data_IF_149532328156
#
_entry.id   IF_149532328156
#
_cell.length_a   1.000
_cell.length_b   1.000
_cell.length_c   1.000
_cell.angle_alpha   90.00
_cell.angle_beta   90.00
_cell.angle_gamma   90.00
#
_symmetry.space_group_name_H-M   'P 1'
#
loop_
_entity.id
_entity.type
_entity.pdbx_description
1 polymer ?
#
# COMPACT_ATOMS: atom_id res chain seq x y z
N UNK A 1 -8.08 17.95 -12.83
CA UNK A 1 -6.66 17.51 -12.90
C UNK A 1 -6.06 17.78 -12.04
N UNK A 2 -4.79 16.89 -11.24
CA UNK A 2 -4.72 17.09 -10.38
C UNK A 2 -3.34 18.15 -10.96
N UNK A 3 -3.13 19.50 -10.36
CA UNK A 3 -1.98 20.34 -10.81
C UNK A 3 -0.40 20.25 -9.48
N UNK A 4 -0.51 18.54 -9.40
CA UNK A 4 0.88 18.23 -8.38
C UNK A 4 2.02 18.75 -9.32
N UNK A 5 2.65 20.00 -9.43
CA UNK A 5 3.79 20.80 -9.57
C UNK A 5 4.74 19.84 -9.51
N UNK A 6 5.88 19.47 -9.43
CA UNK A 6 7.15 18.63 -9.34
C UNK A 6 7.47 17.31 -8.36
N UNK A 7 5.77 16.95 -9.11
CA UNK A 7 6.47 15.24 -8.69
C UNK A 7 7.00 14.47 -9.96
N UNK A 8 7.59 13.54 -9.62
CA UNK A 8 8.52 12.75 -10.07
C UNK A 8 8.47 11.25 -10.29
N UNK A 9 8.91 10.62 -11.40
CA UNK A 9 9.24 8.97 -11.41
C UNK A 9 10.10 8.92 -9.97
N UNK A 10 9.36 7.68 -9.53
CA UNK A 10 10.08 7.13 -8.09
C UNK A 10 9.30 7.89 -6.72
N UNK A 11 8.57 9.14 -7.03
CA UNK A 11 7.41 8.99 -5.79
C UNK A 11 6.92 8.38 -5.67
N UNK A 12 5.76 8.63 -4.22
CA UNK A 12 5.37 7.43 -3.76
C UNK A 12 3.89 8.18 -4.06
N UNK A 13 2.72 7.33 -3.83
CA UNK A 13 1.47 7.64 -3.68
C UNK A 13 0.93 6.70 -2.83
N UNK A 14 0.34 7.65 -1.54
CA UNK A 14 -0.20 6.38 -0.67
C UNK A 14 -2.13 6.58 -0.60
N UNK A 15 -2.64 5.53 -0.24
CA UNK A 15 -4.00 5.60 -0.40
C UNK A 15 -4.81 4.85 1.22
N UNK A 16 -5.44 6.06 1.27
CA UNK A 16 -6.01 6.12 2.81
C UNK A 16 -6.94 6.13 2.55
N UNK A 17 -8.06 5.54 3.86
CA UNK A 17 -9.15 5.43 4.25
C UNK A 17 -9.48 6.30 5.89
N UNK A 18 -10.76 6.58 5.60
CA UNK A 18 -10.87 7.05 6.90
C UNK A 18 -11.43 6.25 7.96
N UNK A 19 -11.10 6.07 9.20
CA UNK A 19 -11.68 5.54 10.37
C UNK A 19 -13.00 5.34 11.06
N UNK A 20 -13.63 6.91 10.68
CA UNK A 20 -14.65 7.63 10.97
C UNK A 20 -15.88 6.72 9.71
N UNK A 21 -15.50 6.33 8.74
CA UNK A 21 -16.33 5.98 7.98
C UNK A 21 -16.53 4.30 7.36
N UNK A 22 -16.20 3.12 8.55
CA UNK A 22 -16.20 2.22 8.62
C UNK A 22 -17.74 1.22 8.71
N UNK A 23 -19.12 1.88 8.02
CA UNK A 23 -20.05 1.17 8.01
C UNK A 23 -20.08 1.42 6.35
N UNK A 24 -19.76 0.53 5.24
CA UNK A 24 -20.53 0.17 4.84
C UNK A 24 -19.68 -0.51 3.11
N UNK A 25 -18.42 -0.08 2.90
CA UNK A 25 -17.73 -0.59 1.63
C UNK A 25 -16.29 -0.86 1.82
N UNK A 26 -15.58 -1.22 2.63
CA UNK A 26 -14.45 -1.64 2.81
C UNK A 26 -14.23 -2.86 2.82
N UNK A 27 -13.04 -3.47 2.34
CA UNK A 27 -12.89 -5.08 2.51
C UNK A 27 -11.93 -5.01 4.02
N UNK A 28 -13.00 -6.74 4.46
CA UNK A 28 -12.67 -6.97 5.97
C UNK A 28 -10.94 -7.26 6.26
N UNK A 29 -9.48 -7.01 4.83
CA UNK A 29 -8.35 -7.15 4.72
C UNK A 29 -8.02 -5.66 4.99
N UNK A 30 -8.19 -4.68 4.43
CA UNK A 30 -7.86 -3.19 4.49
C UNK A 30 -8.07 -2.74 6.23
N UNK A 31 -9.50 -3.12 6.44
CA UNK A 31 -9.59 -2.68 7.83
C UNK A 31 -8.36 -3.80 8.77
N UNK A 32 -8.24 -4.75 8.57
CA UNK A 32 -7.21 -5.34 9.32
C UNK A 32 -5.76 -5.01 8.96
N UNK A 33 -5.39 -4.29 7.95
CA UNK A 33 -4.58 -3.78 7.68
C UNK A 33 -4.14 -2.68 8.65
N UNK A 34 -4.96 -1.99 8.57
CA UNK A 34 -5.25 -0.77 9.04
C UNK A 34 -5.05 -0.90 10.82
N UNK A 35 -5.76 -1.74 10.92
CA UNK A 35 -5.67 -2.07 12.64
C UNK A 35 -4.48 -2.94 13.24
N UNK A 36 -3.79 -3.14 12.37
CA UNK A 36 -2.11 -3.74 12.44
C UNK A 36 -1.34 -2.36 12.51
N UNK A 37 -1.53 -1.12 12.36
CA UNK A 37 -0.51 -0.27 12.43
C UNK A 37 -0.93 0.49 13.71
N UNK A 38 0.46 1.29 14.64
CA UNK A 38 0.46 2.18 15.60
C UNK A 38 0.62 3.31 15.13
N UNK A 39 0.73 3.57 14.09
CA UNK A 39 0.67 5.30 13.90
C UNK A 39 -0.14 5.06 11.89
N UNK A 40 -0.64 6.44 12.06
CA UNK A 40 -1.40 7.04 10.98
C UNK A 40 -2.39 5.71 10.20
N UNK A 41 -3.47 5.07 11.14
CA UNK A 41 -4.36 4.04 11.35
C UNK A 41 -5.16 4.52 9.76
N UNK A 42 -4.93 5.01 9.18
CA UNK A 42 -5.87 5.18 7.32
C UNK A 42 -5.09 4.71 6.53
N UNK A 43 -3.43 4.29 6.59
CA UNK A 43 -2.96 4.29 4.79
C UNK A 43 -3.11 2.79 5.01
N UNK A 44 -3.59 2.09 3.71
CA UNK A 44 -3.83 0.82 3.47
C UNK A 44 -3.25 0.31 2.33
N UNK A 45 -2.74 1.09 1.60
CA UNK A 45 -2.30 0.77 0.20
C UNK A 45 -0.56 1.94 -0.45
N UNK A 46 -0.02 1.60 -0.98
CA UNK A 46 1.19 2.15 -1.55
C UNK A 46 1.62 1.77 -2.45
N UNK A 47 1.67 2.80 -3.66
CA UNK A 47 2.45 2.71 -5.29
C UNK A 47 3.65 3.40 -5.43
N UNK A 48 4.02 2.94 -6.35
CA UNK A 48 5.54 4.06 -7.11
C UNK A 48 4.75 5.05 -8.01
N UNK A 49 4.81 6.07 -8.33
CA UNK A 49 4.84 6.71 -9.22
C UNK A 49 5.83 6.27 -10.48
N UNK A 50 5.27 5.86 -11.81
CA UNK A 50 6.42 5.84 -13.21
C UNK A 50 6.48 6.91 -13.64
N UNK A 51 5.16 7.24 -14.12
CA UNK A 51 5.41 8.28 -15.34
C UNK A 51 4.60 9.66 -14.44
N UNK A 52 5.03 10.83 -13.90
CA UNK A 52 4.00 11.73 -13.18
C UNK A 52 2.87 12.42 -14.53
N UNK A 53 3.62 12.34 -15.67
CA UNK A 53 2.80 13.66 -16.53
C UNK A 53 1.43 12.71 -17.18
N UNK A 54 1.15 11.22 -17.24
CA UNK A 54 -0.19 10.42 -17.02
C UNK A 54 -0.67 10.13 -15.66
N UNK A 55 -0.26 9.94 -14.69
CA UNK A 55 -0.04 9.84 -13.25
C UNK A 55 -0.07 7.89 -13.61
N UNK A 56 1.07 7.42 -14.76
CA UNK A 56 0.94 5.97 -14.36
C UNK A 56 1.84 5.30 -13.05
N UNK A 57 1.14 4.54 -12.38
CA UNK A 57 1.89 3.77 -11.52
C UNK A 57 2.07 2.08 -11.42
N UNK A 58 3.05 1.80 -10.61
CA UNK A 58 3.12 0.21 -10.57
C UNK A 58 3.39 -0.03 -8.70
N UNK A 59 2.92 -0.93 -8.63
CA UNK A 59 2.05 -1.12 -7.11
C UNK A 59 2.00 -2.90 -7.44
N UNK A 60 1.79 -3.32 -6.39
CA UNK A 60 1.35 -5.10 -5.66
C UNK A 60 0.43 -4.96 -5.20
N UNK A 61 -0.63 -5.61 -5.69
CA UNK A 61 -2.30 -5.34 -4.95
C UNK A 61 -2.36 -7.13 -5.15
N UNK A 62 -3.49 -7.73 -4.34
CA UNK A 62 -4.10 -9.18 -4.32
C UNK A 62 -4.41 -9.66 -5.28
N UNK A 63 -5.36 -8.91 -6.07
CA UNK A 63 -5.34 -9.35 -7.66
C UNK A 63 -4.90 -9.63 -8.90
N UNK A 64 -3.69 -8.29 -8.71
CA UNK A 64 -2.82 -8.45 -10.09
C UNK A 64 -1.58 -9.16 -9.75
N UNK A 65 -1.10 -8.99 -8.81
CA UNK A 65 0.30 -8.84 -8.18
C UNK A 65 1.25 -7.52 -8.55
N UNK A 66 2.12 -7.61 -9.16
CA UNK A 66 2.82 -6.68 -9.28
C UNK A 66 2.67 -6.18 -10.94
N UNK A 67 2.04 -4.53 -10.87
CA UNK A 67 1.18 -4.37 -12.40
C UNK A 67 1.29 -3.08 -12.10
N UNK A 68 1.30 -2.52 -13.76
CA UNK A 68 1.44 -1.15 -13.70
C UNK A 68 0.00 -0.64 -13.98
N UNK A 69 -0.68 0.46 -13.49
CA UNK A 69 -1.71 0.74 -13.82
C UNK A 69 -1.84 2.66 -13.90
N UNK A 70 -2.96 2.86 -14.37
CA UNK A 70 -2.90 4.42 -14.03
C UNK A 70 -3.81 4.42 -12.68
N UNK A 71 -3.35 5.74 -12.44
CA UNK A 71 -3.69 5.99 -11.19
C UNK A 71 -5.12 6.41 -10.46
N UNK A 72 -5.92 6.56 -12.08
CA UNK A 72 -7.40 6.44 -12.23
C UNK A 72 -8.01 4.90 -11.68
N UNK A 73 -7.04 3.50 -12.38
CA UNK A 73 -8.00 2.46 -12.38
C UNK A 73 -7.54 2.30 -10.96
N UNK A 74 -6.49 2.38 -10.31
CA UNK A 74 -5.85 2.24 -9.05
C UNK A 74 -6.95 2.79 -8.00
N UNK A 75 -7.33 4.16 -8.37
CA UNK A 75 -8.58 4.60 -7.43
C UNK A 75 -9.81 4.29 -7.78
N UNK A 76 -10.34 3.10 -8.63
CA UNK A 76 -11.63 2.89 -9.28
C UNK A 76 -11.36 1.18 -8.12
N UNK A 77 -10.04 0.36 -8.43
CA UNK A 77 -9.99 -0.73 -7.85
C UNK A 77 -10.38 -0.80 -6.29
N UNK A 78 -8.96 0.31 -5.97
CA UNK A 78 -9.09 0.74 -4.65
C UNK A 78 -10.18 1.45 -3.44
N UNK A 79 -10.63 1.98 -4.36
CA UNK A 79 -11.95 2.98 -3.62
C UNK A 79 -11.13 3.35 -2.35
N UNK A 80 -10.25 4.42 -2.82
CA UNK A 80 -9.24 5.03 -1.25
C UNK A 80 -10.53 5.98 -1.14
N UNK A 81 -10.57 6.98 0.04
CA UNK A 81 -11.13 7.92 0.31
C UNK A 81 -10.61 9.19 -0.23
N UNK A 82 -9.10 9.12 -0.28
CA UNK A 82 -8.24 9.85 -0.50
C UNK A 82 -6.70 9.65 -1.29
N UNK A 83 -5.74 9.89 -1.90
CA UNK A 83 -4.34 9.69 -2.18
C UNK A 83 -3.82 10.70 -1.61
N UNK A 84 -2.65 10.57 -1.34
CA UNK A 84 -1.36 11.27 -0.49
C UNK A 84 -0.65 11.39 -1.80
N UNK A 85 -0.20 11.82 -2.52
CA UNK A 85 1.48 11.91 -3.19
C UNK A 85 2.44 12.87 -2.30
N UNK A 86 3.36 12.07 -2.40
CA UNK A 86 4.72 12.38 -1.40
C UNK A 86 5.95 12.27 -2.63
N UNK A 87 6.53 13.13 -2.39
CA UNK A 87 7.87 13.33 -2.98
C UNK A 87 8.48 12.37 -1.93
N UNK A 88 9.83 11.78 -2.62
CA UNK A 88 10.66 11.13 -2.08
C UNK A 88 12.32 12.00 -2.39
N UNK A 89 12.90 12.29 -1.15
CA UNK A 89 14.01 12.70 -1.43
C UNK A 89 15.69 12.16 -1.71
N UNK A 90 15.64 11.77 -2.66
CA UNK A 90 16.54 10.74 -2.91
C UNK A 90 17.09 11.46 -4.42
N UNK A 91 18.80 11.13 -5.14
CA UNK A 91 19.19 11.59 -6.32
C UNK A 91 18.13 10.94 -7.20
N UNK A 92 18.13 11.72 -7.93
CA UNK A 92 16.92 11.17 -9.91
C UNK A 92 17.57 9.82 -10.15
N UNK A 93 18.97 9.88 -10.57
CA UNK A 93 19.36 8.29 -11.17
C UNK A 93 19.13 7.29 -9.86
N UNK A 94 18.79 7.34 -8.82
CA UNK A 94 18.14 6.22 -7.56
C UNK A 94 16.97 5.81 -7.84
N UNK A 95 16.09 7.14 -7.95
CA UNK A 95 14.42 7.22 -8.04
C UNK A 95 14.24 6.29 -9.10
N UNK A 96 15.26 6.46 -10.94
CA UNK A 96 14.97 6.05 -12.05
C UNK A 96 15.54 4.40 -11.96
N UNK A 97 16.21 4.06 -11.06
CA UNK A 97 16.90 2.95 -11.00
C UNK A 97 15.81 1.93 -10.15
N UNK A 98 14.69 2.34 -9.09
CA UNK A 98 14.23 1.55 -8.39
C UNK A 98 12.92 1.67 -9.51
N UNK A 99 12.74 2.75 -10.33
CA UNK A 99 11.68 2.60 -11.57
C UNK A 99 12.27 1.55 -12.35
N UNK A 100 13.06 1.73 -13.32
CA UNK A 100 13.61 0.20 -13.82
C UNK A 100 13.44 -0.95 -13.11
N UNK A 101 13.57 -1.15 -12.06
CA UNK A 101 13.69 -2.44 -11.37
C UNK A 101 12.11 -2.66 -11.03
N UNK A 102 11.60 -1.63 -11.00
CA UNK A 102 9.57 -2.18 -10.52
C UNK A 102 9.12 -2.55 -12.10
N UNK A 103 9.43 -2.04 -12.91
CA UNK A 103 9.39 -2.39 -14.46
C UNK A 103 9.26 -4.03 -14.59
N UNK A 104 10.52 -3.82 -14.61
CA UNK A 104 10.82 -6.28 -14.29
C UNK A 104 10.16 -7.08 -13.32
N UNK A 105 9.80 -6.01 -12.67
CA UNK A 105 8.78 -6.87 -12.01
C UNK A 105 7.24 -6.80 -12.09
N UNK A 106 7.27 -6.73 -13.25
CA UNK A 106 5.29 -7.07 -13.59
C UNK A 106 5.19 -8.21 -13.81
N UNK A 107 4.15 -8.57 -13.27
CA UNK A 107 3.61 -9.99 -13.37
C UNK A 107 3.91 -11.11 -12.14
N UNK A 108 5.15 -10.46 -11.40
CA UNK A 108 5.13 -10.84 -9.79
C UNK A 108 4.33 -11.21 -9.32
N UNK A 109 3.94 -12.21 -8.35
CA UNK A 109 2.70 -12.41 -8.18
C UNK A 109 2.65 -11.59 -6.52
N UNK A 110 1.19 -11.65 -5.91
CA UNK A 110 1.34 -11.07 -4.80
C UNK A 110 1.41 -12.06 -3.19
N UNK A 111 2.17 -11.40 -2.30
CA UNK A 111 2.49 -12.33 -1.40
C UNK A 111 1.49 -11.89 -0.44
N UNK A 112 0.83 -13.21 -0.49
CA UNK A 112 -0.74 -13.01 0.48
C UNK A 112 -0.53 -13.87 1.75
N UNK A 113 0.61 -14.24 1.77
CA UNK A 113 0.93 -14.69 3.39
C UNK A 113 2.20 -13.87 4.25
N UNK A 114 2.18 -12.49 3.76
CA UNK A 114 2.91 -11.57 4.30
C UNK A 114 4.44 -12.28 4.57
N UNK A 115 5.13 -13.17 3.65
CA UNK A 115 6.10 -13.35 4.01
C UNK A 115 7.68 -12.24 3.82
N UNK A 116 8.70 -12.38 4.70
CA UNK A 116 9.72 -11.93 4.89
C UNK A 116 10.44 -12.11 3.55
N UNK A 117 10.68 -13.32 3.31
CA UNK A 117 11.57 -14.01 1.90
C UNK A 117 11.22 -13.79 0.61
N UNK A 118 9.95 -12.83 0.67
CA UNK A 118 9.41 -12.45 -0.74
C UNK A 118 8.59 -13.55 -1.33
N UNK A 119 7.95 -14.63 -0.50
CA UNK A 119 7.14 -15.79 -0.77
C UNK A 119 5.83 -16.12 -0.91
N UNK A 120 4.77 -16.15 -1.67
CA UNK A 120 3.83 -16.38 -1.34
C UNK A 120 2.96 -18.04 -0.57
N UNK A 121 2.21 -17.82 -0.77
CA UNK A 121 1.45 -19.65 -0.15
C UNK A 121 1.78 -20.58 -0.91
N UNK A 122 2.16 -20.33 -2.20
CA UNK A 122 2.02 -21.45 -3.17
C UNK A 122 3.97 -21.41 -3.29
N UNK A 123 4.79 -21.01 -2.34
CA UNK A 123 6.16 -20.78 -2.58
C UNK A 123 7.22 -20.04 -3.99
N UNK A 124 6.29 -19.42 -4.63
CA UNK A 124 6.52 -18.45 -6.00
C UNK A 124 7.13 -16.85 -5.06
N UNK A 125 7.80 -16.97 -5.77
CA UNK A 125 8.26 -14.77 -5.77
C UNK A 125 7.00 -14.06 -5.74
N UNK A 126 7.00 -13.12 -4.80
CA UNK A 126 5.92 -12.65 -4.94
C UNK A 126 5.96 -10.97 -3.43
N UNK A 127 5.65 -10.14 -3.53
CA UNK A 127 5.61 -8.80 -3.16
C UNK A 127 4.07 -8.79 -2.25
N UNK A 128 3.89 -8.12 -1.23
CA UNK A 128 2.93 -7.38 -0.88
C UNK A 128 3.24 -5.26 -0.92
N UNK A 129 2.00 -4.71 -1.31
CA UNK A 129 2.71 -3.73 -2.01
C UNK A 129 3.67 -2.69 -1.22
N UNK A 130 3.26 -2.35 0.00
CA UNK A 130 5.00 -1.58 1.02
C UNK A 130 6.23 -2.86 1.03
N UNK A 131 6.09 -3.97 0.86
CA UNK A 131 7.60 -4.76 0.72
C UNK A 131 7.99 -4.34 -0.74
N UNK A 132 7.16 -4.63 -1.71
CA UNK A 132 7.49 -4.28 -2.88
C UNK A 132 8.22 -2.91 -3.31
N UNK A 133 7.63 -1.81 -2.49
CA UNK A 133 8.31 -0.46 -2.82
C UNK A 133 10.07 -0.48 -1.62
N UNK A 134 9.69 -1.28 -0.63
CA UNK A 134 11.20 -1.08 -0.14
C UNK A 134 12.37 -2.03 -0.43
N UNK A 135 11.77 -3.57 -1.56
CA UNK A 135 12.39 -4.06 -2.05
C UNK A 135 13.11 -2.92 -3.39
N UNK A 136 12.08 -2.31 -4.29
CA UNK A 136 12.57 -1.72 -5.43
C UNK A 136 14.13 -0.33 -4.80
N UNK A 137 14.22 -0.01 -4.03
CA UNK A 137 14.59 0.92 -3.55
C UNK A 137 15.92 0.49 -2.75
N UNK A 138 15.43 -0.80 -1.73
CA UNK A 138 16.75 -1.97 -1.70
C UNK A 138 17.69 -2.14 -2.63
N UNK A 139 17.38 -2.72 -3.60
CA UNK A 139 17.95 -3.55 -5.02
C UNK A 139 18.76 -2.53 -5.30
N UNK A 140 18.68 -1.48 -5.38
CA UNK A 140 18.73 -0.30 -6.50
C UNK A 140 19.82 0.47 -6.01
N UNK A 141 20.11 0.60 -4.49
CA UNK A 141 21.05 1.48 -4.08
C UNK A 141 22.00 0.71 -3.79
N UNK A 142 23.66 1.52 -3.28
CA UNK A 142 24.92 1.12 -3.41
C UNK A 142 24.92 0.02 -2.29
N UNK A 143 24.22 0.30 -1.06
CA UNK A 143 24.24 -0.22 0.34
C UNK A 143 23.55 -1.48 0.34
N UNK A 144 22.51 -1.70 -0.61
CA UNK A 144 21.52 -3.00 -0.50
C UNK A 144 20.88 -3.06 0.54
N UNK A 145 21.00 -2.17 1.22
CA UNK A 145 19.81 -1.91 2.59
C UNK A 145 18.66 -1.45 2.47
N UNK A 146 17.39 -1.09 3.26
CA UNK A 146 16.40 -0.48 3.41
C UNK A 146 16.65 0.45 3.68
N UNK A 147 15.95 1.34 3.54
CA UNK A 147 16.00 3.48 3.36
C UNK A 147 14.75 3.71 4.03
N UNK A 148 13.84 2.53 4.13
CA UNK A 148 12.75 3.03 5.08
C UNK A 148 13.26 2.66 6.55
N UNK A 149 11.96 3.33 7.95
CA UNK A 149 12.21 2.65 9.16
C UNK A 149 12.08 1.76 9.32
N UNK A 150 12.95 0.75 9.92
CA UNK A 150 12.60 -0.99 10.27
C UNK A 150 11.34 -1.14 11.12
N UNK A 151 10.75 -2.43 9.86
CA UNK A 151 9.23 -2.87 11.03
C UNK A 151 9.60 -4.20 11.17
N UNK A 152 8.61 -4.56 12.11
CA UNK A 152 8.28 -6.16 12.56
C UNK A 152 6.27 -6.05 12.35
N UNK A 153 6.66 -7.28 11.75
CA UNK A 153 4.67 -7.36 11.27
C UNK A 153 4.20 -7.19 12.43
N UNK A 154 2.92 -6.68 12.48
CA UNK A 154 1.94 -6.81 13.70
C UNK A 154 0.44 -7.36 13.43
N UNK A 155 0.06 -7.98 14.08
CA UNK A 155 -1.13 -8.84 13.49
C UNK A 155 -2.00 -8.29 14.85
N UNK A 156 -1.50 -7.96 15.94
CA UNK A 156 -2.41 -7.73 16.83
C UNK A 156 -3.23 -6.63 16.88
N UNK A 157 -4.22 -6.02 17.17
CA UNK A 157 -4.79 -4.82 17.96
C UNK A 157 -3.83 -3.94 18.80
N UNK A 158 -4.63 -2.89 18.80
CA UNK A 158 -4.08 -1.87 20.07
C UNK A 158 -4.01 -2.55 21.61
N UNK A 159 -5.02 -3.32 21.85
CA UNK A 159 -5.12 -4.28 23.00
C UNK A 159 -3.95 -5.14 23.03
N UNK A 160 -3.16 -5.70 22.25
CA UNK A 160 -2.14 -6.37 21.98
C UNK A 160 -2.53 -8.08 21.83
N UNK A 161 -4.39 -8.13 21.22
CA UNK A 161 -5.02 -9.01 20.81
C UNK A 161 -4.72 -9.73 19.35
N UNK A 162 -4.37 -11.00 18.88
CA UNK A 162 -4.53 -11.31 17.66
C UNK A 162 -5.94 -10.64 16.87
N UNK A 163 -5.57 -9.89 15.77
CA UNK A 163 -6.93 -9.71 14.95
C UNK A 163 -7.89 -11.15 14.39
N UNK A 164 -8.90 -11.00 14.39
CA UNK A 164 -9.92 -12.54 14.35
C UNK A 164 -9.32 -12.62 12.79
N UNK A 165 -9.51 -11.43 12.38
CA UNK A 165 -9.54 -11.51 10.70
C UNK A 165 -8.67 -12.15 9.94
N UNK A 166 -7.23 -12.38 10.67
CA UNK A 166 -5.85 -12.64 10.15
C UNK A 166 -5.94 -13.86 10.83
N UNK A 167 -5.99 -14.59 11.86
CA UNK A 167 -6.18 -16.09 12.18
C UNK A 167 -7.32 -16.51 11.01
N UNK A 168 -8.03 -16.67 10.57
CA UNK A 168 -9.20 -16.70 9.76
C UNK A 168 -8.57 -17.22 8.48
N UNK A 169 -7.83 -15.33 7.90
CA UNK A 169 -6.79 -15.43 6.89
C UNK A 169 -6.04 -16.72 7.02
N UNK A 170 -4.78 -16.77 7.83
CA UNK A 170 -4.44 -17.79 7.67
C UNK A 170 -3.91 -19.34 7.83
N UNK A 171 -5.12 -19.61 8.60
CA UNK A 171 -6.27 -21.20 8.50
C UNK A 171 -6.37 -21.83 7.16
N UNK A 172 -6.94 -20.79 6.10
CA UNK A 172 -7.66 -20.26 4.72
C UNK A 172 -6.13 -20.47 4.12
N UNK A 173 -5.22 -19.60 4.30
CA UNK A 173 -4.24 -19.56 3.35
C UNK A 173 -2.99 -20.78 3.43
N UNK A 174 -3.04 -20.90 4.49
CA UNK A 174 -1.58 -22.16 5.07
C UNK A 174 -2.21 -22.91 6.01
N UNK A 175 -3.13 -24.05 5.35
CA UNK A 175 -4.03 -24.97 6.42
C UNK A 175 -2.87 -25.97 6.91
N UNK A 176 -1.47 -25.88 6.60
CA UNK A 176 -0.56 -26.73 7.02
C UNK A 176 0.25 -26.50 8.15
N UNK A 177 0.50 -24.99 7.83
CA UNK A 177 1.01 -24.16 9.26
C UNK A 177 -0.01 -22.52 8.95
N UNK A 178 -0.64 -22.32 9.88
CA UNK A 178 -1.37 -21.20 10.11
C UNK A 178 -0.45 -19.97 10.95
N UNK A 179 0.93 -20.35 10.98
CA UNK A 179 1.60 -19.59 11.69
C UNK A 179 1.54 -18.04 11.21
N UNK A 180 0.96 -17.16 12.13
CA UNK A 180 0.99 -15.37 11.24
C UNK A 180 2.33 -15.08 11.84
N UNK A 181 3.32 -14.52 10.71
CA UNK A 181 4.58 -13.85 11.13
C UNK A 181 4.72 -12.47 12.13
N UNK A 182 4.21 -13.02 13.37
CA UNK A 182 3.98 -11.95 14.03
C UNK A 182 5.61 -11.57 14.67
N UNK A 183 6.00 -10.28 14.19
CA UNK A 183 6.76 -10.04 14.87
C UNK A 183 8.54 -9.90 14.13
N UNK A 184 8.06 -10.97 13.19
CA UNK A 184 8.90 -10.82 12.02
C UNK A 184 9.30 -9.93 11.18
N UNK A 185 10.94 -9.70 10.19
CA UNK A 185 10.60 -8.17 9.50
C UNK A 185 9.64 -8.32 8.50
N UNK A 186 9.61 -6.95 8.34
CA UNK A 186 8.60 -6.70 7.03
C UNK A 186 8.57 -5.67 7.28
N UNK A 187 7.30 -4.82 6.37
CA UNK A 187 6.91 -3.67 6.19
C UNK A 187 5.78 -3.45 6.19
N UNK A 188 4.99 -2.01 6.75
CA UNK A 188 3.81 -1.26 6.33
C UNK A 188 4.04 0.22 5.86
N UNK A 189 2.62 0.18 5.10
CA UNK A 189 2.37 1.68 4.41
C UNK A 189 2.49 2.59 5.22
N UNK A 190 2.21 2.97 6.48
CA UNK A 190 2.31 4.05 7.62
C UNK A 190 3.88 4.16 7.83
N UNK A 191 4.54 2.99 8.11
CA UNK A 191 5.87 3.17 8.63
C UNK A 191 6.56 3.42 7.64
N UNK A 192 6.42 2.90 6.09
CA UNK A 192 6.98 3.83 5.42
C UNK A 192 7.04 5.14 4.97
N UNK A 193 5.60 5.80 4.86
CA UNK A 193 5.31 6.62 5.22
C UNK A 193 5.82 7.86 6.09
N UNK A 194 6.10 7.09 7.43
CA UNK A 194 6.82 7.66 8.28
C UNK A 194 8.47 8.20 8.04
N UNK A 195 8.62 7.53 6.74
CA UNK A 195 9.98 8.09 6.71
C UNK A 195 10.44 9.51 6.29
N UNK A 196 11.56 10.26 7.21
CA UNK A 196 12.13 11.74 6.76
C UNK A 196 12.21 12.16 5.58
N UNK A 197 12.52 10.67 4.56
CA UNK A 197 12.47 10.78 3.45
C UNK A 197 11.88 11.64 2.36
N UNK A 198 10.20 11.05 3.03
CA UNK A 198 9.17 11.62 2.24
C UNK A 198 8.70 13.10 2.43
N UNK A 199 8.05 13.79 1.57
CA UNK A 199 7.68 15.13 1.64
C UNK A 199 6.60 14.90 1.23
N UNK A 200 5.16 15.78 1.11
CA UNK A 200 4.09 15.56 1.09
C UNK A 200 3.65 16.72 0.19
N UNK A 201 3.70 16.41 -1.10
CA UNK A 201 3.39 16.96 -2.23
C UNK A 201 1.83 17.35 -2.52
N UNK A 202 1.08 17.01 -2.03
CA UNK A 202 -0.48 17.15 -1.84
C UNK A 202 -1.57 16.15 -1.52
N UNK A 203 -2.44 16.33 -1.42
CA UNK A 203 -3.62 15.07 -1.26
C UNK A 203 -4.89 15.36 -2.09
N UNK A 204 -5.55 13.97 -2.27
CA UNK A 204 -6.69 14.37 -3.49
C UNK A 204 -7.09 13.62 -2.73
N UNK A 205 -8.93 14.26 -2.17
CA UNK A 205 -9.96 13.46 -1.90
C UNK A 205 -10.91 12.96 -3.22
N UNK A 206 -11.13 11.75 -3.25
CA UNK A 206 -12.03 11.32 -4.12
C UNK A 206 -13.59 11.51 -3.53
N UNK A 207 -14.58 12.18 -4.65
CA UNK A 207 -15.48 12.76 -4.04
C UNK A 207 -16.21 11.62 -4.41
N UNK A 208 -17.46 10.74 -3.10
CA UNK A 208 -18.23 9.60 -3.09
C UNK A 208 -19.35 10.50 -3.81
N UNK A 209 -20.05 9.77 -4.57
CA UNK A 209 -20.85 10.11 -5.61
C UNK A 209 -21.90 10.23 -4.89
N UNK A 210 -21.97 11.48 -4.17
CA UNK A 210 -23.38 11.42 -3.06
C UNK A 210 -24.79 11.52 -3.81
N UNK A 211 -24.77 11.04 -5.02
CA UNK A 211 -26.26 11.01 -6.11
C UNK A 211 -27.12 9.60 -5.07
N UNK A 212 -26.41 8.79 -4.20
CA UNK A 212 -27.38 8.00 -3.19
C UNK A 212 -28.08 8.29 -2.39
N UNK A 213 -27.49 9.78 -1.75
CA UNK A 213 -28.68 10.06 -0.36
C UNK A 213 -29.99 10.69 -1.21
N UNK A 214 -30.59 9.69 -1.63
CA UNK A 214 -31.99 10.35 -1.70
C UNK A 214 -32.88 11.06 -1.06
N UNK A 215 -32.45 12.53 -0.72
CA UNK A 215 -33.27 13.33 -0.31
C UNK A 215 -34.84 13.02 -0.14
N UNK A 216 -35.70 12.53 0.92
CA UNK A 216 -36.79 12.72 1.69
C UNK A 216 -36.96 13.79 2.65
N UNK A 217 -36.42 15.28 2.67
CA UNK A 217 -37.17 16.40 3.22
C UNK A 217 -37.23 17.08 2.31
N UNK A 218 -38.77 17.11 1.86
CA UNK A 218 -39.27 18.55 2.31
C UNK A 218 -40.39 18.15 1.12
N UNK A 219 -41.85 18.43 1.80
CA UNK A 219 -43.24 19.44 1.56
C UNK A 219 -43.86 18.45 0.54
N UNK A 220 -45.51 18.57 0.92
CA UNK A 220 -46.47 18.69 1.08
C UNK A 220 -47.09 17.86 2.10
#
# INVERSE_FOLDING_TARGET
MFPLINSQPGDLIFFHRLTSYQNSSSSNFENAVISSSTLNADIFHVALLVEPNIYTIIHSTPTYGVSEQSLREAIKDTQPDYVELCHINLPAAQKLAAVEWAKQQIGVQYNDIFSPNCLNSKNEKSYYCCQFIDKAYKETNIEKKSIFPPHKLNFKDASGNFIPYWLDYYNEKCPENPELPQGEPGSHPSILRSSTLLEVLGVYWIKSDTSKVCDTSKVE
#
